data_IF_943058993482
#
_entry.id   IF_943058993482
#
_cell.length_a   1.000
_cell.length_b   1.000
_cell.length_c   1.000
_cell.angle_alpha   90.00
_cell.angle_beta   90.00
_cell.angle_gamma   90.00
#
_symmetry.space_group_name_H-M   'P 1'
#
loop_
_entity.id
_entity.type
_entity.pdbx_description
1 polymer ?
#
# COMPACT_ATOMS: atom_id res chain seq x y z
N UNK A 1 -12.54 8.17 1.58
CA UNK A 1 -11.60 9.42 2.15
C UNK A 1 -10.40 9.21 1.70
N UNK A 2 -9.36 8.19 1.61
CA UNK A 2 -7.90 8.46 0.89
C UNK A 2 -8.08 7.87 -0.45
N UNK A 3 -8.97 7.12 -1.17
CA UNK A 3 -9.23 7.89 -2.83
C UNK A 3 -9.16 9.15 -3.24
N UNK A 4 -10.54 10.01 -2.39
CA UNK A 4 -10.39 11.03 -2.64
C UNK A 4 -9.68 11.75 -2.39
N UNK A 5 -8.26 11.83 -1.26
CA UNK A 5 -7.11 12.62 -1.39
C UNK A 5 -6.23 12.51 -2.30
N UNK A 6 -5.92 10.90 -2.81
CA UNK A 6 -4.98 10.54 -4.02
C UNK A 6 -5.60 11.44 -5.41
N UNK A 7 -6.94 11.51 -6.03
CA UNK A 7 -7.64 12.12 -6.56
C UNK A 7 -7.72 13.13 -6.98
N UNK A 8 -7.00 14.27 -5.64
CA UNK A 8 -6.87 15.37 -5.50
C UNK A 8 -5.45 15.78 -6.12
N UNK A 9 -4.62 15.07 -6.17
CA UNK A 9 -3.14 15.62 -6.77
C UNK A 9 -2.43 16.00 -5.23
N UNK A 10 -3.50 16.17 -4.13
CA UNK A 10 -2.73 17.56 -2.78
C UNK A 10 -2.65 16.35 -1.62
N UNK A 11 -1.52 16.17 -1.36
CA UNK A 11 -0.22 15.07 -0.64
C UNK A 11 -1.18 15.58 0.60
N UNK A 12 -1.44 16.86 1.25
CA UNK A 12 -1.26 17.20 2.62
C UNK A 12 -2.81 16.58 2.48
N UNK A 13 -3.51 16.14 1.64
CA UNK A 13 -4.75 15.78 2.09
C UNK A 13 -4.83 14.15 2.79
N UNK A 14 -3.71 13.79 2.44
CA UNK A 14 -3.38 12.20 3.45
C UNK A 14 -3.58 12.55 5.07
N UNK A 15 -2.72 13.74 5.71
CA UNK A 15 -2.30 14.05 6.92
C UNK A 15 -3.73 13.95 7.80
N UNK A 16 -4.75 14.25 7.80
CA UNK A 16 -5.73 14.41 8.20
C UNK A 16 -6.15 12.50 8.49
N UNK A 17 -6.06 11.90 7.57
CA UNK A 17 -5.77 10.22 7.74
C UNK A 17 -4.95 9.33 8.20
N UNK A 18 -3.92 9.87 8.17
CA UNK A 18 -2.55 8.91 9.03
C UNK A 18 -3.05 8.67 10.25
N UNK A 19 -3.49 9.92 10.97
CA UNK A 19 -3.66 9.61 12.29
C UNK A 19 -2.81 9.95 12.99
N UNK A 20 -2.40 9.62 14.51
CA UNK A 20 -1.48 10.77 15.61
C UNK A 20 -1.79 9.12 16.76
N UNK A 21 -0.14 9.30 17.68
CA UNK A 21 0.09 8.45 17.89
C UNK A 21 -0.16 7.00 18.14
N UNK A 22 -0.64 6.26 19.02
CA UNK A 22 -1.25 4.61 18.91
C UNK A 22 -1.89 4.61 17.57
N UNK A 23 -2.49 5.25 17.16
CA UNK A 23 -3.50 4.85 16.21
C UNK A 23 -2.39 5.62 14.64
N UNK A 24 -1.53 5.91 14.84
CA UNK A 24 -1.06 6.98 13.48
C UNK A 24 -0.64 5.43 12.17
N UNK A 25 -1.22 5.87 11.61
CA UNK A 25 -0.64 4.83 10.46
C UNK A 25 1.11 4.31 9.92
N UNK A 26 1.17 3.48 10.29
CA UNK A 26 2.29 2.66 9.88
C UNK A 26 2.82 2.88 8.36
N UNK A 27 4.08 3.88 7.78
CA UNK A 27 4.24 4.14 6.21
C UNK A 27 5.50 3.49 6.15
N UNK A 28 6.48 3.32 6.44
CA UNK A 28 7.60 1.98 6.68
C UNK A 28 7.61 0.78 7.42
N UNK A 29 8.02 0.05 7.46
CA UNK A 29 8.87 -0.92 8.14
C UNK A 29 10.01 -0.48 9.08
N UNK A 30 10.65 0.40 8.96
CA UNK A 30 11.27 1.08 9.59
C UNK A 30 10.59 2.07 10.57
N UNK A 31 11.17 2.91 11.44
CA UNK A 31 11.07 4.23 12.02
C UNK A 31 11.27 5.31 11.53
N UNK A 32 9.62 5.94 11.50
CA UNK A 32 9.79 7.47 10.57
C UNK A 32 10.31 8.30 11.77
N UNK A 33 11.39 9.62 11.34
CA UNK A 33 11.35 10.57 12.27
C UNK A 33 10.55 11.99 11.10
N UNK A 34 9.85 12.85 12.34
CA UNK A 34 9.75 13.63 11.98
C UNK A 34 7.97 14.29 10.91
N UNK A 35 8.21 14.76 9.94
CA UNK A 35 6.92 14.86 9.62
C UNK A 35 6.50 13.86 8.51
N UNK A 36 5.13 13.08 8.53
CA UNK A 36 4.70 12.25 7.61
C UNK A 36 4.36 12.61 6.16
N UNK A 37 3.67 13.86 5.82
CA UNK A 37 3.93 14.28 4.52
C UNK A 37 5.31 14.12 3.86
N UNK A 38 6.35 15.18 4.65
CA UNK A 38 7.80 15.60 4.40
C UNK A 38 8.06 13.62 4.04
N UNK A 39 8.27 12.78 4.65
CA UNK A 39 8.63 11.53 5.06
C UNK A 39 7.77 11.31 3.56
N UNK A 40 6.89 10.92 2.94
CA UNK A 40 6.21 10.57 2.04
C UNK A 40 6.49 10.91 0.79
N UNK A 41 6.47 12.33 0.58
CA UNK A 41 7.44 13.39 -0.31
C UNK A 41 8.67 12.77 -0.65
N UNK A 42 9.60 12.60 0.66
CA UNK A 42 11.05 11.73 0.17
C UNK A 42 11.10 10.22 -0.71
N UNK A 43 10.20 9.89 -0.28
CA UNK A 43 9.90 8.42 -1.11
C UNK A 43 9.57 8.61 -2.55
N UNK A 44 8.98 10.12 -2.75
CA UNK A 44 8.44 10.04 -4.08
C UNK A 44 9.64 10.74 -5.48
N UNK A 45 9.75 9.84 -6.50
CA UNK A 45 10.41 10.43 -7.67
C UNK A 45 10.16 11.56 -8.09
N UNK A 46 8.64 12.20 -7.88
CA UNK A 46 8.46 13.63 -8.58
C UNK A 46 8.67 14.95 -7.35
N UNK A 47 8.97 14.64 -6.24
CA UNK A 47 9.71 15.22 -5.36
C UNK A 47 8.37 16.08 -4.61
N UNK A 48 6.84 15.88 -5.03
CA UNK A 48 5.45 16.61 -4.68
C UNK A 48 4.83 15.64 -4.34
N UNK A 49 5.18 14.87 -4.49
CA UNK A 49 3.96 13.33 -3.91
C UNK A 49 3.04 12.71 -4.61
N UNK A 50 2.28 12.84 -5.89
CA UNK A 50 2.04 12.67 -6.80
C UNK A 50 2.14 11.00 -7.50
N UNK A 51 3.31 10.94 -7.62
CA UNK A 51 3.58 9.34 -7.66
C UNK A 51 3.10 8.59 -6.49
N UNK A 52 3.59 8.46 -5.01
CA UNK A 52 3.19 8.14 -4.48
C UNK A 52 1.40 8.29 -3.94
N UNK A 53 0.54 8.91 -4.51
CA UNK A 53 -0.29 9.30 -4.49
C UNK A 53 -1.30 8.13 -5.31
N UNK A 54 -0.41 8.38 -6.84
CA UNK A 54 -1.11 7.53 -7.78
C UNK A 54 -0.78 5.90 -7.11
N UNK A 55 0.62 5.19 -6.94
CA UNK A 55 1.07 4.32 -6.34
C UNK A 55 -0.55 3.87 -5.17
N UNK A 56 -1.18 4.74 -4.39
CA UNK A 56 -1.61 4.58 -3.20
C UNK A 56 -3.33 4.12 -3.33
N UNK A 57 -3.50 4.88 -5.08
CA UNK A 57 -4.91 4.92 -5.51
C UNK A 57 -4.72 3.18 -6.31
N UNK A 58 -3.34 2.82 -7.26
CA UNK A 58 -3.86 1.93 -8.12
C UNK A 58 -3.66 0.92 -7.04
N UNK A 59 -2.75 0.66 -5.22
CA UNK A 59 -2.83 -0.64 -4.91
C UNK A 59 -4.46 -0.44 -4.26
N UNK A 60 -5.33 0.98 -3.44
CA UNK A 60 -6.56 0.52 -3.01
C UNK A 60 -7.25 -0.03 -4.43
N UNK A 61 -7.18 0.41 -6.00
CA UNK A 61 -7.81 -0.25 -6.32
C UNK A 61 -8.41 -1.66 -7.38
N UNK A 62 -6.77 -2.39 -6.53
CA UNK A 62 -6.53 -3.57 -6.75
C UNK A 62 -7.50 -4.18 -6.01
N UNK A 63 -7.84 -5.88 -5.99
CA UNK A 63 -8.26 -6.92 -4.91
C UNK A 63 -8.16 -7.06 -3.69
N UNK A 64 -8.64 -6.61 -2.59
CA UNK A 64 -8.16 -7.55 -1.33
C UNK A 64 -8.17 -8.83 -0.81
N UNK A 65 -7.22 -9.04 0.20
CA UNK A 65 -7.74 -10.11 0.87
C UNK A 65 -8.04 -9.58 2.33
N UNK A 66 -8.89 -10.98 3.11
CA UNK A 66 -9.61 -10.37 4.23
C UNK A 66 -9.07 -11.26 5.40
N UNK A 67 -8.40 -11.26 6.36
CA UNK A 67 -7.18 -11.82 7.21
C UNK A 67 -7.67 -11.41 8.56
N UNK A 68 -7.25 -12.79 9.43
CA UNK A 68 -7.37 -12.99 10.71
C UNK A 68 -8.77 -12.72 11.49
N UNK A 69 -9.66 -13.31 10.51
CA UNK A 69 -10.77 -12.81 10.51
C UNK A 69 -11.35 -12.86 12.21
N UNK A 70 -12.25 -12.64 12.90
CA UNK A 70 -12.71 -12.65 14.02
C UNK A 70 -11.71 -12.83 15.03
N UNK A 71 -10.94 -12.21 15.23
CA UNK A 71 -9.49 -11.71 16.24
C UNK A 71 -9.28 -10.28 16.11
N UNK A 72 -8.52 -9.65 17.14
CA UNK A 72 -7.87 -8.58 17.15
C UNK A 72 -7.29 -7.79 15.84
N UNK A 73 -6.93 -8.89 15.44
CA UNK A 73 -5.89 -8.62 14.04
C UNK A 73 -6.77 -8.46 12.81
N UNK A 74 -7.67 -8.98 12.89
CA UNK A 74 -8.83 -8.84 11.73
C UNK A 74 -8.23 -7.40 10.68
N UNK A 75 -8.22 -8.27 9.48
CA UNK A 75 -7.54 -6.41 8.12
C UNK A 75 -7.81 -7.27 7.09
N UNK A 76 -8.27 -5.96 6.40
CA UNK A 76 -8.38 -6.16 4.78
C UNK A 76 -6.89 -5.67 4.11
N UNK A 77 -6.27 -6.15 3.29
CA UNK A 77 -4.80 -5.89 2.82
C UNK A 77 -4.96 -5.94 1.48
N UNK A 78 -4.45 -4.63 0.85
CA UNK A 78 -4.09 -4.78 -0.92
C UNK A 78 -2.73 -4.79 -0.94
N UNK A 79 -2.41 -4.88 -2.40
CA UNK A 79 -3.23 -6.11 -2.94
C UNK A 79 -3.07 -7.65 -2.34
N UNK A 80 -4.26 -8.26 -3.03
CA UNK A 80 -4.51 -9.69 -2.41
C UNK A 80 -3.24 -10.52 -2.63
N UNK A 81 -2.44 -10.24 -3.73
CA UNK A 81 -0.78 -10.67 -3.93
C UNK A 81 -0.15 -10.56 -2.79
N UNK A 82 0.08 -9.97 -1.62
CA UNK A 82 -0.01 -10.21 -0.66
C UNK A 82 0.56 -11.48 0.36
N UNK A 83 -0.86 -12.33 -0.12
CA UNK A 83 -1.46 -13.62 0.41
C UNK A 83 -0.96 -14.80 -0.22
N UNK A 84 -0.35 -14.80 -2.00
CA UNK A 84 -0.20 -15.47 -2.38
C UNK A 84 0.83 -15.87 -3.16
N UNK A 85 1.05 -17.06 -3.53
CA UNK A 85 2.86 -17.20 -4.50
C UNK A 85 2.49 -16.48 -5.79
N UNK A 86 3.51 -16.15 -6.25
CA UNK A 86 3.36 -14.88 -7.65
C UNK A 86 3.76 -16.02 -8.43
N UNK A 87 4.01 -17.41 -8.18
CA UNK A 87 3.95 -18.46 -9.33
C UNK A 87 3.21 -18.95 -9.44
N UNK A 88 1.78 -19.26 -8.74
CA UNK A 88 0.46 -19.91 -8.73
C UNK A 88 -0.49 -18.23 -9.38
N UNK A 89 -0.35 -17.34 -9.45
CA UNK A 89 -1.04 -16.14 -10.37
C UNK A 89 -1.62 -17.18 -11.74
N UNK A 90 -2.95 -17.08 -11.89
CA UNK A 90 -3.20 -17.06 -13.46
C UNK A 90 -3.33 -16.09 -14.52
N UNK A 91 -3.39 -16.09 -15.22
CA UNK A 91 -3.08 -14.84 -16.38
C UNK A 91 -3.98 -14.14 -16.34
N UNK A 92 -5.18 -13.85 -15.55
CA UNK A 92 -6.00 -12.67 -15.51
C UNK A 92 -5.35 -12.25 -14.22
N UNK A 93 -4.78 -12.94 -13.24
CA UNK A 93 -4.68 -12.41 -12.20
C UNK A 93 -3.23 -11.66 -12.21
N UNK A 94 -2.11 -12.54 -13.18
CA UNK A 94 -1.28 -11.56 -13.48
C UNK A 94 -1.62 -10.24 -14.44
N UNK A 95 -2.27 -10.08 -15.34
CA UNK A 95 -2.93 -8.96 -15.98
C UNK A 95 -3.05 -7.58 -15.00
N UNK A 96 -3.97 -8.67 -13.83
CA UNK A 96 -3.63 -7.44 -12.52
C UNK A 96 -3.02 -7.37 -11.40
N UNK A 97 -1.94 -7.86 -11.75
CA UNK A 97 -0.47 -7.55 -10.84
C UNK A 97 0.61 -6.64 -11.80
N UNK A 98 0.51 -6.64 -12.95
CA UNK A 98 1.04 -5.34 -14.13
C UNK A 98 0.33 -4.28 -14.29
N UNK A 99 -0.82 -3.91 -13.41
CA UNK A 99 -0.65 -2.73 -13.64
C UNK A 99 -0.70 -1.94 -12.22
N UNK A 100 -0.13 -2.65 -11.52
CA UNK A 100 0.69 -2.28 -10.12
C UNK A 100 2.17 -2.20 -10.36
N UNK A 101 2.62 -3.09 -10.83
CA UNK A 101 4.11 -3.45 -10.77
C UNK A 101 4.57 -3.72 -12.41
N UNK A 102 5.71 -3.33 -13.15
CA UNK A 102 6.30 -3.90 -13.92
C UNK A 102 6.86 -5.17 -14.04
N UNK A 103 7.33 -5.61 -15.70
CA UNK A 103 7.60 -6.95 -15.87
C UNK A 103 8.85 -7.13 -15.10
N UNK A 104 9.86 -6.34 -15.55
CA UNK A 104 10.94 -6.76 -14.38
C UNK A 104 10.40 -6.68 -12.87
N UNK A 105 9.75 -6.00 -12.10
CA UNK A 105 9.71 -6.03 -10.58
C UNK A 105 9.45 -7.57 -10.41
N UNK A 106 8.14 -7.85 -11.24
CA UNK A 106 7.77 -8.92 -11.46
C UNK A 106 8.54 -10.28 -11.48
N UNK A 107 9.77 -10.31 -12.66
CA UNK A 107 10.73 -11.29 -12.20
C UNK A 107 11.72 -10.99 -11.13
N UNK A 108 11.82 -9.74 -10.61
CA UNK A 108 12.87 -9.31 -9.67
C UNK A 108 11.75 -10.44 -8.17
N UNK A 109 10.40 -10.01 -8.07
CA UNK A 109 9.38 -10.83 -6.65
C UNK A 109 9.57 -12.05 -7.08
N UNK A 110 9.47 -12.41 -8.06
CA UNK A 110 9.42 -14.17 -8.26
C UNK A 110 10.64 -14.61 -7.86
N UNK A 111 11.79 -14.26 -8.03
CA UNK A 111 13.34 -14.44 -7.33
C UNK A 111 12.99 -14.66 -6.09
N UNK A 112 12.31 -13.08 -5.56
CA UNK A 112 12.54 -13.34 -4.02
C UNK A 112 11.30 -14.73 -3.13
N UNK A 113 10.25 -14.37 -4.11
CA UNK A 113 9.06 -15.36 -3.48
C UNK A 113 8.41 -14.88 -3.15
N UNK A 114 7.83 -13.71 -3.14
CA UNK A 114 6.91 -12.89 -2.24
C UNK A 114 6.36 -11.26 -2.92
N UNK A 115 5.46 -11.12 -2.65
CA UNK A 115 5.00 -9.72 -3.09
C UNK A 115 5.63 -8.68 -2.31
N UNK A 116 6.85 -7.91 -2.90
CA UNK A 116 6.83 -6.76 -1.82
C UNK A 116 7.00 -4.86 -2.64
N UNK A 117 6.20 -5.08 -3.43
CA UNK A 117 5.95 -3.49 -3.70
C UNK A 117 4.49 -3.17 -2.41
N UNK A 118 4.44 -1.91 -2.81
CA UNK A 118 3.39 -1.06 -1.30
C UNK A 118 2.27 -2.07 -1.04
N UNK A 119 2.16 -2.13 -0.08
CA UNK A 119 0.60 -2.76 0.49
C UNK A 119 0.06 -1.81 1.46
N UNK A 120 -1.41 -1.89 1.26
CA UNK A 120 -2.56 -0.74 2.23
C UNK A 120 -2.80 -1.90 3.62
N UNK A 121 -3.13 -1.77 4.66
CA UNK A 121 -3.86 -2.49 5.62
C UNK A 121 -5.14 -1.45 6.27
N UNK A 122 -5.93 -2.10 6.14
CA UNK A 122 -7.35 -0.75 6.97
C UNK A 122 -8.20 -2.17 7.68
N UNK A 123 -8.25 -1.86 9.04
CA UNK A 123 -9.04 -2.77 9.49
C UNK A 123 -10.78 -2.55 9.53
N UNK A 124 -11.84 -3.19 9.92
CA UNK A 124 -13.14 -3.42 9.24
C UNK A 124 -13.92 -2.09 9.98
N UNK A 125 -13.62 -1.48 10.85
CA UNK A 125 -13.71 0.24 11.25
C UNK A 125 -13.81 1.02 10.86
N UNK A 126 -12.37 0.64 9.34
CA UNK A 126 -12.01 2.03 8.53
C UNK A 126 -10.70 2.91 9.18
N UNK A 127 -10.05 2.22 9.96
CA UNK A 127 -8.51 2.79 10.35
C UNK A 127 -7.59 2.47 9.03
N UNK A 128 -7.06 3.42 9.24
CA UNK A 128 -5.75 3.24 7.91
C UNK A 128 -4.41 2.73 9.30
N UNK A 129 -3.95 1.09 9.12
CA UNK A 129 -2.89 0.93 9.92
C UNK A 129 -2.09 1.01 9.23
N UNK A 130 -1.79 0.45 8.07
CA UNK A 130 -0.66 0.56 7.31
C UNK A 130 -0.76 1.08 5.85
N UNK A 131 0.41 1.52 5.20
CA UNK A 131 0.94 1.73 3.84
C UNK A 131 2.15 1.81 3.90
N UNK A 132 2.93 0.65 3.38
CA UNK A 132 4.02 0.70 3.25
C UNK A 132 4.89 -0.05 2.01
N UNK A 133 5.72 0.06 1.43
CA UNK A 133 6.54 -0.68 0.64
C UNK A 133 6.99 -2.31 1.43
N UNK A 134 7.41 -3.43 0.91
CA UNK A 134 7.75 -4.57 0.97
C UNK A 134 9.40 -4.32 0.51
N UNK A 135 10.02 -5.11 1.32
CA UNK A 135 11.88 -4.89 1.58
C UNK A 135 11.94 -6.49 0.77
#
# INVERSE_FOLDING_TARGET
LIIGACKSGDIEKLRPLIGQGDAMTQLSLSEIEGDPITFLKGLSGDTEGQEILAILEEVLSAGYVHVDVGTPQELYVWPYFFALPLDKLDARQRVELFKIVTAGDYDSMKQFGAYIFYRVGITPDGQWTFFVAGD
#
